data_IF_074549423107
#
_entry.id   IF_074549423107
#
_cell.length_a   1.000
_cell.length_b   1.000
_cell.length_c   1.000
_cell.angle_alpha   90.00
_cell.angle_beta   90.00
_cell.angle_gamma   90.00
#
_symmetry.space_group_name_H-M   'P 1'
#
loop_
_entity.id
_entity.type
_entity.pdbx_description
1 polymer ?
#
# COMPACT_ATOMS: atom_id res chain seq x y z
N UNK A 1 3.50 19.14 -28.14
CA UNK A 1 3.23 18.04 -28.13
C UNK A 1 1.74 17.65 -28.77
N UNK A 2 1.54 16.73 -29.20
CA UNK A 2 0.39 16.55 -29.91
C UNK A 2 -0.48 15.80 -28.75
N UNK A 3 -1.87 16.74 -28.90
CA UNK A 3 -2.41 15.92 -27.46
C UNK A 3 -2.91 14.75 -27.62
N UNK A 4 -3.06 13.67 -27.15
CA UNK A 4 -3.78 12.34 -27.29
C UNK A 4 -4.91 12.30 -27.40
N UNK A 5 -4.95 11.33 -28.42
CA UNK A 5 -6.30 11.33 -29.04
C UNK A 5 -7.59 10.58 -28.06
N UNK A 6 -6.81 10.10 -27.30
CA UNK A 6 -7.92 9.64 -26.30
C UNK A 6 -7.31 9.49 -24.78
N UNK A 7 -8.00 9.59 -23.75
CA UNK A 7 -7.48 10.41 -22.23
C UNK A 7 -8.51 9.48 -21.16
N UNK A 8 -7.99 8.64 -20.37
CA UNK A 8 -8.75 7.51 -19.59
C UNK A 8 -8.03 8.31 -17.85
N UNK A 9 -8.42 8.76 -17.31
CA UNK A 9 -7.99 8.59 -15.99
C UNK A 9 -8.02 7.44 -15.55
N UNK A 10 -7.26 7.04 -14.53
CA UNK A 10 -6.99 5.63 -13.91
C UNK A 10 -6.79 5.95 -12.56
N UNK A 11 -6.29 6.66 -11.90
CA UNK A 11 -6.30 7.09 -10.85
C UNK A 11 -6.88 8.37 -10.19
N UNK A 12 -8.00 8.25 -9.16
CA UNK A 12 -8.70 9.66 -8.69
C UNK A 12 -9.67 9.45 -7.59
N UNK A 13 -9.65 10.60 -6.93
CA UNK A 13 -10.19 10.07 -5.50
C UNK A 13 -11.56 11.31 -5.69
N UNK A 14 -12.34 10.51 -5.33
CA UNK A 14 -13.94 11.37 -4.62
C UNK A 14 -13.74 12.22 -3.39
N UNK A 15 -14.67 12.61 -2.63
CA UNK A 15 -14.97 13.07 -1.56
C UNK A 15 -15.24 12.21 -0.72
N UNK A 16 -15.06 10.86 -1.02
CA UNK A 16 -15.26 9.48 0.16
C UNK A 16 -14.01 9.08 0.41
N UNK A 17 -12.71 9.59 -0.59
CA UNK A 17 -11.33 9.50 0.55
C UNK A 17 -11.04 10.72 1.47
N UNK A 18 -11.89 10.72 2.49
CA UNK A 18 -11.51 12.11 3.55
C UNK A 18 -10.15 12.34 3.62
N UNK A 19 -10.30 14.05 3.64
CA UNK A 19 -8.96 14.66 3.59
C UNK A 19 -8.12 14.81 2.10
N UNK A 20 -8.53 13.87 1.51
CA UNK A 20 -7.70 13.58 0.14
C UNK A 20 -8.75 14.18 -1.51
N UNK A 21 -9.61 13.28 -1.62
CA UNK A 21 -10.63 13.94 -2.58
C UNK A 21 -11.37 15.25 -2.45
N UNK A 22 -11.87 15.69 -3.07
CA UNK A 22 -13.43 16.23 -3.52
C UNK A 22 -13.94 16.54 -4.40
N UNK A 23 -15.45 16.41 -4.31
CA UNK A 23 -16.69 16.62 -4.77
C UNK A 23 -17.22 15.09 -4.59
N UNK A 24 -18.54 15.05 -5.26
CA UNK A 24 -19.45 13.19 -5.39
C UNK A 24 -18.01 12.82 -7.05
N UNK A 25 -18.31 11.41 -6.67
CA UNK A 25 -18.21 10.69 -8.20
C UNK A 25 -18.79 11.76 -8.79
N UNK A 26 -20.17 11.66 -9.10
CA UNK A 26 -20.79 12.51 -10.40
C UNK A 26 -20.64 13.85 -10.78
N UNK A 27 -20.31 13.95 -9.96
CA UNK A 27 -19.23 15.58 -10.40
C UNK A 27 -18.00 15.43 -11.21
N UNK A 28 -17.26 14.44 -10.83
CA UNK A 28 -16.03 14.04 -11.79
C UNK A 28 -16.70 13.23 -12.72
N UNK A 29 -17.52 12.61 -12.72
CA UNK A 29 -18.21 11.88 -14.44
C UNK A 29 -18.43 13.28 -15.33
N UNK A 30 -19.48 13.94 -14.60
CA UNK A 30 -19.93 15.22 -15.40
C UNK A 30 -18.49 15.87 -15.97
N UNK A 31 -17.55 16.60 -15.19
CA UNK A 31 -16.32 16.99 -15.61
C UNK A 31 -15.52 16.39 -16.53
N UNK A 32 -15.25 15.11 -16.09
CA UNK A 32 -14.77 14.66 -17.73
C UNK A 32 -15.63 14.77 -19.03
N UNK A 33 -16.94 14.49 -18.52
CA UNK A 33 -18.09 14.49 -19.90
C UNK A 33 -17.47 16.45 -20.61
N UNK A 34 -17.81 17.39 -19.87
CA UNK A 34 -17.96 18.69 -20.32
C UNK A 34 -16.29 18.65 -20.49
N UNK A 35 -15.55 18.05 -20.37
CA UNK A 35 -13.82 18.49 -20.76
C UNK A 35 -13.65 17.32 -22.23
N UNK A 36 -14.44 16.32 -22.38
CA UNK A 36 -14.35 15.52 -23.36
C UNK A 36 -13.24 14.04 -22.97
N UNK A 37 -13.62 13.82 -21.74
CA UNK A 37 -12.89 12.81 -21.17
C UNK A 37 -13.41 11.18 -21.68
N UNK A 38 -12.35 10.03 -22.09
CA UNK A 38 -13.59 9.53 -22.87
C UNK A 38 -13.27 8.71 -21.41
N UNK A 39 -12.90 8.23 -20.40
CA UNK A 39 -13.21 7.51 -18.90
C UNK A 39 -12.45 8.39 -17.77
N UNK A 40 -13.01 7.51 -16.94
CA UNK A 40 -12.65 7.89 -15.65
C UNK A 40 -12.77 6.59 -14.66
N UNK A 41 -11.54 6.57 -13.78
CA UNK A 41 -11.46 5.69 -12.65
C UNK A 41 -11.71 6.01 -11.06
N UNK A 42 -12.57 5.57 -10.37
CA UNK A 42 -12.85 5.81 -9.30
C UNK A 42 -12.64 4.77 -8.67
N UNK A 43 -11.05 5.52 -7.33
CA UNK A 43 -10.00 4.44 -7.07
C UNK A 43 -9.83 4.97 -5.93
N UNK A 44 -10.90 5.12 -5.09
CA UNK A 44 -10.74 5.64 -3.43
C UNK A 44 -9.71 4.84 -2.26
N UNK A 45 -9.07 5.56 -1.51
CA UNK A 45 -8.57 5.01 -0.64
C UNK A 45 -8.91 3.80 0.45
N UNK A 46 -8.50 2.84 0.26
CA UNK A 46 -8.74 1.79 0.63
C UNK A 46 -10.50 0.96 0.94
N UNK A 47 -11.50 1.77 -0.06
CA UNK A 47 -12.53 1.12 -0.12
C UNK A 47 -13.35 1.53 -1.80
N UNK A 48 -14.90 1.17 -1.71
CA UNK A 48 -15.41 1.51 -2.79
C UNK A 48 -17.02 2.01 -2.43
N UNK A 49 -16.81 3.19 -1.39
CA UNK A 49 -18.21 3.55 -1.11
C UNK A 49 -18.67 4.45 -1.74
N UNK A 50 -18.07 4.83 -2.50
CA UNK A 50 -18.60 5.97 -3.99
C UNK A 50 -18.60 5.38 -5.19
N UNK A 51 -18.94 3.77 -5.44
CA UNK A 51 -18.86 2.95 -6.46
C UNK A 51 -20.38 3.22 -6.99
N UNK A 52 -21.47 3.09 -5.62
CA UNK A 52 -22.66 2.96 -6.31
C UNK A 52 -23.31 4.24 -6.65
N UNK A 53 -22.93 5.04 -6.28
CA UNK A 53 -23.15 6.74 -6.73
C UNK A 53 -22.66 6.88 -8.04
N UNK A 54 -21.29 6.18 -8.47
CA UNK A 54 -20.56 6.94 -9.78
C UNK A 54 -21.06 5.38 -10.77
N UNK A 55 -21.33 4.43 -10.58
CA UNK A 55 -21.86 3.13 -11.20
C UNK A 55 -23.72 4.13 -11.60
N UNK A 56 -24.33 4.17 -11.03
CA UNK A 56 -25.66 4.71 -11.09
C UNK A 56 -25.61 5.83 -12.07
N UNK A 57 -25.05 7.01 -11.67
CA UNK A 57 -25.17 8.12 -12.61
C UNK A 57 -24.35 7.92 -14.19
N UNK A 58 -23.17 6.68 -13.90
CA UNK A 58 -22.74 6.72 -15.37
C UNK A 58 -23.18 5.72 -15.83
N UNK A 59 -24.66 4.99 -15.80
CA UNK A 59 -25.13 3.99 -16.06
C UNK A 59 -26.52 5.23 -16.67
N UNK A 60 -27.09 5.97 -16.07
CA UNK A 60 -28.35 7.24 -16.98
C UNK A 60 -26.95 7.78 -17.46
N UNK A 61 -26.24 8.30 -17.64
CA UNK A 61 -25.64 8.89 -18.81
C UNK A 61 -25.65 8.65 -20.13
N UNK A 62 -25.17 6.80 -19.59
CA UNK A 62 -25.24 5.93 -21.10
C UNK A 62 -26.02 6.14 -21.72
N UNK A 63 -27.08 5.46 -21.03
CA UNK A 63 -28.75 5.85 -21.27
C UNK A 63 -28.79 6.88 -22.32
N UNK A 64 -28.87 8.10 -22.01
CA UNK A 64 -28.64 9.32 -22.80
C UNK A 64 -27.74 9.37 -23.73
N UNK A 65 -27.16 8.46 -24.24
CA UNK A 65 -26.04 8.66 -25.48
C UNK A 65 -24.68 8.98 -25.09
N UNK A 66 -24.71 9.45 -23.98
CA UNK A 66 -23.08 10.29 -23.45
C UNK A 66 -21.99 9.04 -23.81
N UNK A 67 -21.28 9.30 -24.34
CA UNK A 67 -19.99 8.35 -24.55
C UNK A 67 -18.83 8.46 -24.03
N UNK A 68 -19.02 7.83 -22.62
CA UNK A 68 -17.72 7.97 -21.38
C UNK A 68 -17.93 6.25 -20.96
N UNK A 69 -16.75 6.36 -20.05
CA UNK A 69 -16.17 4.99 -19.62
C UNK A 69 -16.39 5.23 -18.10
N UNK A 70 -16.98 4.92 -17.25
CA UNK A 70 -16.57 4.53 -15.68
C UNK A 70 -16.03 3.04 -15.61
N UNK A 71 -14.67 3.23 -15.10
CA UNK A 71 -13.89 1.93 -14.56
C UNK A 71 -14.19 2.24 -12.67
N UNK A 72 -14.84 1.04 -12.40
CA UNK A 72 -14.13 0.77 -11.02
C UNK A 72 -12.83 0.27 -10.11
N UNK A 73 -12.78 0.82 -8.96
CA UNK A 73 -11.14 0.57 -8.52
C UNK A 73 -11.61 0.69 -7.02
N UNK A 74 -10.05 0.68 -6.57
CA UNK A 74 -9.93 0.98 -5.47
C UNK A 74 -8.27 1.39 -5.13
N UNK A 75 -7.67 2.06 -4.55
CA UNK A 75 -6.89 2.25 -4.16
C UNK A 75 -6.41 1.65 -3.22
N UNK A 76 -5.44 0.53 -3.23
CA UNK A 76 -5.72 -0.44 -1.93
C UNK A 76 -4.59 0.06 -1.16
N UNK A 77 -4.24 -0.17 0.41
CA UNK A 77 -3.31 -0.07 1.21
C UNK A 77 -2.64 -1.33 1.63
N UNK A 78 -1.37 -1.23 1.09
CA UNK A 78 -0.39 -2.87 0.69
C UNK A 78 0.69 -2.82 1.62
N UNK A 79 0.39 -3.77 2.46
CA UNK A 79 1.59 -4.56 3.24
C UNK A 79 2.50 -5.22 2.73
N UNK A 80 3.86 -5.20 2.99
CA UNK A 80 4.28 -6.70 2.11
C UNK A 80 3.93 -7.91 2.73
N UNK A 81 3.88 -8.13 4.16
CA UNK A 81 3.47 -9.65 5.00
C UNK A 81 2.81 -8.93 5.93
N UNK A 82 1.47 -9.07 5.49
CA UNK A 82 0.04 -9.10 7.66
C UNK A 82 0.62 -9.99 8.25
N UNK A 83 0.64 -11.47 8.05
CA UNK A 83 1.25 -11.95 9.05
C UNK A 83 2.58 -11.80 9.55
N UNK A 84 3.60 -11.62 8.96
CA UNK A 84 5.01 -11.00 9.85
C UNK A 84 4.81 -9.81 10.24
N UNK A 85 3.26 -8.47 9.98
CA UNK A 85 3.71 -7.24 10.89
C UNK A 85 1.85 -7.91 11.85
N UNK A 86 1.05 -8.86 12.17
CA UNK A 86 0.67 -9.15 12.97
C UNK A 86 1.60 -9.95 14.23
N UNK A 87 2.29 -10.84 14.00
CA UNK A 87 3.51 -11.65 14.67
C UNK A 87 4.15 -10.18 15.44
N UNK A 88 4.64 -9.51 14.48
CA UNK A 88 5.50 -7.97 15.00
C UNK A 88 4.84 -7.00 15.96
N UNK A 89 3.85 -6.86 15.60
CA UNK A 89 2.44 -6.27 16.71
C UNK A 89 2.42 -6.73 17.85
N UNK A 90 1.95 -8.18 18.13
CA UNK A 90 2.03 -8.82 18.66
C UNK A 90 3.52 -8.77 20.08
N UNK A 91 4.31 -8.97 19.82
CA UNK A 91 5.49 -8.85 20.17
C UNK A 91 5.93 -7.45 20.73
N UNK A 92 5.57 -6.54 19.77
CA UNK A 92 5.80 -5.14 20.43
C UNK A 92 4.98 -4.69 21.37
N UNK A 93 3.70 -5.53 21.33
CA UNK A 93 2.51 -5.38 22.50
C UNK A 93 2.78 -5.97 24.05
N UNK A 94 3.65 -6.96 23.80
CA UNK A 94 3.88 -7.94 24.83
C UNK A 94 5.47 -7.73 25.53
N UNK A 95 6.41 -7.26 24.60
CA UNK A 95 7.17 -6.41 24.90
C UNK A 95 7.02 -5.19 25.96
N UNK A 96 5.76 -4.36 25.71
CA UNK A 96 5.67 -2.94 26.84
C UNK A 96 4.94 -3.84 27.52
N UNK A 97 4.98 -4.76 27.95
CA UNK A 97 4.36 -5.07 29.28
C UNK A 97 5.22 -6.25 30.08
N UNK A 98 6.51 -6.10 29.14
CA UNK A 98 7.39 -7.10 30.10
C UNK A 98 6.83 -8.16 29.96
N UNK A 99 6.15 -9.21 29.40
CA UNK A 99 5.91 -10.32 28.62
C UNK A 99 6.37 -11.14 27.84
N UNK A 100 8.08 -11.21 28.55
CA UNK A 100 8.73 -12.26 27.54
C UNK A 100 8.35 -13.61 26.99
N UNK A 101 7.45 -14.55 28.08
CA UNK A 101 6.81 -15.81 27.72
C UNK A 101 5.95 -15.53 26.65
N UNK A 102 5.07 -13.98 26.53
CA UNK A 102 4.46 -14.19 25.19
C UNK A 102 5.23 -13.90 24.17
N UNK A 103 6.30 -13.11 24.16
CA UNK A 103 7.41 -13.08 23.14
C UNK A 103 7.72 -14.48 22.74
N UNK A 104 7.90 -15.06 22.97
CA UNK A 104 8.49 -16.42 22.98
C UNK A 104 7.26 -17.22 22.64
N UNK A 105 6.22 -17.36 22.78
CA UNK A 105 5.47 -17.97 22.24
C UNK A 105 4.52 -17.66 20.73
N UNK A 106 4.66 -16.28 20.63
CA UNK A 106 4.30 -15.93 19.49
C UNK A 106 5.17 -16.13 18.17
N UNK A 107 6.75 -16.31 18.57
CA UNK A 107 8.38 -16.61 17.88
C UNK A 107 8.04 -17.76 17.73
N UNK A 108 7.08 -19.13 18.21
CA UNK A 108 7.73 -20.55 18.25
C UNK A 108 6.18 -20.96 17.36
N UNK A 109 4.83 -19.94 17.51
CA UNK A 109 4.03 -19.91 16.67
C UNK A 109 4.39 -19.66 15.22
N UNK A 110 5.20 -18.77 15.04
CA UNK A 110 5.53 -18.22 13.75
C UNK A 110 6.81 -18.75 13.47
N UNK A 111 6.90 -20.24 13.06
CA UNK A 111 8.62 -20.32 13.17
C UNK A 111 9.36 -20.06 11.48
N UNK A 112 8.39 -20.56 10.82
CA UNK A 112 8.69 -20.11 9.45
C UNK A 112 9.24 -18.38 9.77
N UNK A 113 8.56 -17.84 10.25
CA UNK A 113 9.41 -15.77 10.04
C UNK A 113 10.41 -16.39 11.30
N UNK A 114 10.92 -17.17 12.03
CA UNK A 114 11.67 -17.25 13.13
C UNK A 114 12.99 -16.15 12.67
N UNK A 115 13.29 -15.86 12.00
CA UNK A 115 14.60 -15.32 11.48
C UNK A 115 14.46 -13.42 11.21
N UNK A 116 13.34 -13.68 11.14
CA UNK A 116 12.99 -12.14 10.15
C UNK A 116 12.34 -11.29 11.78
N UNK A 117 11.72 -13.01 12.82
CA UNK A 117 11.17 -12.31 13.90
C UNK A 117 12.17 -11.38 14.90
N UNK A 118 13.20 -12.68 15.21
CA UNK A 118 14.56 -12.34 15.79
C UNK A 118 15.49 -11.12 15.12
N UNK A 119 15.28 -10.73 14.47
CA UNK A 119 16.26 -9.90 13.78
C UNK A 119 15.41 -8.24 14.03
N UNK A 120 13.97 -8.11 13.99
CA UNK A 120 13.58 -7.26 14.92
C UNK A 120 13.50 -7.17 16.50
N UNK A 121 13.91 -8.06 17.06
CA UNK A 121 14.14 -8.13 18.15
C UNK A 121 15.68 -7.55 18.66
N UNK A 122 16.25 -8.04 17.52
CA UNK A 122 17.88 -8.20 17.79
C UNK A 122 18.51 -6.48 17.40
N UNK A 123 17.61 -6.04 16.32
CA UNK A 123 18.34 -5.06 15.26
C UNK A 123 17.42 -3.91 15.35
N UNK A 124 17.79 -2.88 15.56
CA UNK A 124 17.40 -0.95 15.43
C UNK A 124 16.39 -0.72 16.31
N UNK A 125 15.95 -1.24 17.25
CA UNK A 125 15.01 -0.78 17.89
C UNK A 125 15.27 -1.72 19.76
N UNK A 126 16.90 -0.51 20.25
CA UNK A 126 17.63 -1.25 21.07
C UNK A 126 16.83 -1.45 22.91
N UNK A 127 15.20 -1.78 22.18
CA UNK A 127 14.37 -2.11 23.59
C UNK A 127 14.17 -3.42 23.63
N UNK A 128 14.36 -4.15 22.86
CA UNK A 128 14.21 -6.10 23.21
C UNK A 128 15.71 -6.87 23.08
N UNK A 129 16.41 -7.00 23.85
CA UNK A 129 17.92 -8.34 23.86
C UNK A 129 17.12 -9.42 24.09
N UNK A 130 17.17 -10.19 23.38
CA UNK A 130 16.96 -11.56 23.53
C UNK A 130 18.30 -12.69 23.78
N UNK A 131 19.04 -12.67 24.43
CA UNK A 131 20.23 -13.08 24.98
C UNK A 131 19.35 -14.53 25.20
N UNK A 132 20.10 -15.83 24.40
CA UNK A 132 19.52 -16.97 24.28
C UNK A 132 19.47 -17.76 25.47
N UNK A 133 20.34 -17.39 26.62
CA UNK A 133 20.38 -17.51 28.04
C UNK A 133 20.33 -16.77 29.22
N UNK A 134 19.18 -16.55 29.77
CA UNK A 134 19.04 -15.74 30.88
C UNK A 134 18.68 -14.48 30.86
N UNK A 135 18.36 -13.81 29.48
CA UNK A 135 18.69 -12.44 29.64
C UNK A 135 17.51 -11.67 30.25
N UNK A 136 17.82 -10.42 30.93
CA UNK A 136 17.53 -9.31 31.91
C UNK A 136 16.70 -8.32 30.48
N UNK A 137 15.67 -8.42 29.67
CA UNK A 137 14.83 -7.39 29.01
C UNK A 137 15.27 -6.39 30.08
N UNK A 138 16.32 -4.84 29.21
CA UNK A 138 16.04 -3.95 29.62
C UNK A 138 14.90 -3.19 28.71
N UNK A 139 13.70 -2.58 28.94
CA UNK A 139 12.90 -1.65 28.79
C UNK A 139 13.36 -0.37 28.70
N UNK A 140 14.53 0.37 27.96
CA UNK A 140 14.76 1.62 27.99
C UNK A 140 13.37 2.35 27.46
N UNK A 141 13.54 3.94 28.20
CA UNK A 141 12.24 4.63 28.16
C UNK A 141 12.65 5.32 26.93
N UNK A 142 12.07 5.32 25.72
CA UNK A 142 12.16 5.82 24.46
C UNK A 142 11.85 7.29 24.64
N UNK A 143 12.99 7.75 24.75
CA UNK A 143 12.63 9.32 23.91
C UNK A 143 12.47 9.08 21.90
N UNK A 144 11.33 9.75 21.86
CA UNK A 144 11.12 9.79 20.84
C UNK A 144 12.36 10.33 19.62
N UNK A 145 12.91 9.02 19.32
CA UNK A 145 13.26 9.74 17.98
C UNK A 145 12.52 9.37 16.78
N UNK A 146 12.31 10.24 16.30
CA UNK A 146 11.67 10.62 15.17
C UNK A 146 11.83 10.60 13.83
N UNK A 147 11.68 8.74 14.24
CA UNK A 147 12.42 7.48 12.89
C UNK A 147 10.89 8.27 11.83
N UNK A 148 11.18 9.17 10.88
CA UNK A 148 10.18 9.15 9.99
C UNK A 148 9.08 8.32 9.54
N UNK A 149 7.92 8.59 9.90
CA UNK A 149 6.36 7.81 9.26
C UNK A 149 6.78 6.38 7.98
N UNK A 150 7.33 7.16 7.75
CA UNK A 150 8.19 6.12 6.16
C UNK A 150 8.16 4.72 6.88
N UNK A 151 8.66 4.42 7.83
CA UNK A 151 10.37 3.66 8.09
C UNK A 151 9.75 2.70 9.44
N UNK A 152 8.36 2.72 10.00
CA UNK A 152 8.05 2.17 11.20
C UNK A 152 6.91 0.64 10.15
N UNK A 153 8.14 -0.36 10.04
CA UNK A 153 7.02 -1.36 9.74
C UNK A 153 5.61 -2.13 10.29
N UNK A 154 5.33 -1.60 10.92
CA UNK A 154 4.26 -1.61 11.65
C UNK A 154 2.98 -0.89 11.03
N UNK A 155 3.48 0.72 10.81
CA UNK A 155 2.59 1.17 10.33
C UNK A 155 2.70 1.53 8.34
N UNK A 156 3.58 0.34 8.26
CA UNK A 156 4.01 0.19 6.67
C UNK A 156 2.49 0.11 6.00
N UNK A 157 2.45 0.89 4.98
CA UNK A 157 1.09 0.73 4.12
C UNK A 157 0.95 1.12 2.54
N UNK A 158 1.71 0.70 1.43
CA UNK A 158 1.81 0.99 0.02
C UNK A 158 0.46 1.18 -0.34
N UNK A 159 0.30 2.35 -1.47
CA UNK A 159 -0.44 2.62 -2.29
C UNK A 159 -0.35 1.56 -3.44
N UNK A 160 -1.38 0.88 -4.09
CA UNK A 160 -1.74 0.37 -5.10
C UNK A 160 -2.78 0.71 -6.28
N UNK A 161 -2.99 0.93 -6.84
CA UNK A 161 -4.05 1.36 -7.81
C UNK A 161 -4.83 -0.34 -8.31
N UNK A 162 -5.93 -1.21 -7.84
CA UNK A 162 -6.19 -1.93 -8.41
C UNK A 162 -7.99 -1.95 -9.24
N UNK A 163 -7.44 -1.96 -10.96
CA UNK A 163 -8.73 -2.05 -11.61
C UNK A 163 -9.16 -3.28 -11.74
N UNK A 164 -10.35 -3.66 -11.85
CA UNK A 164 -11.28 -4.87 -12.68
C UNK A 164 -11.29 -4.82 -14.38
N UNK A 165 -10.85 -5.79 -14.77
CA UNK A 165 -10.83 -5.92 -16.55
C UNK A 165 -12.22 -6.66 -16.63
N UNK A 166 -13.03 -7.27 -15.74
CA UNK A 166 -14.04 -8.18 -15.99
C UNK A 166 -14.44 -8.03 -14.87
N UNK A 167 -16.24 -8.49 -14.64
CA UNK A 167 -17.14 -8.92 -14.00
C UNK A 167 -16.75 -9.71 -12.84
N UNK A 168 -16.17 -10.76 -12.97
CA UNK A 168 -15.19 -11.59 -12.23
C UNK A 168 -14.06 -10.85 -11.23
N UNK A 169 -13.45 -10.15 -12.22
CA UNK A 169 -12.53 -9.16 -11.48
C UNK A 169 -13.14 -8.01 -10.16
N UNK A 170 -14.56 -7.52 -10.91
CA UNK A 170 -15.10 -6.76 -9.48
C UNK A 170 -15.35 -6.95 -8.36
N UNK A 171 -16.10 -8.49 -8.85
CA UNK A 171 -16.25 -9.52 -7.73
C UNK A 171 -15.04 -9.81 -6.56
N UNK A 172 -14.05 -10.42 -7.02
CA UNK A 172 -12.99 -10.23 -6.47
C UNK A 172 -12.03 -9.15 -5.94
N UNK A 173 -12.16 -7.77 -6.49
CA UNK A 173 -11.87 -6.35 -6.18
C UNK A 173 -12.73 -6.29 -4.75
N UNK A 174 -13.87 -6.61 -4.75
CA UNK A 174 -14.87 -6.23 -3.46
C UNK A 174 -14.10 -7.38 -2.25
N UNK A 175 -14.00 -8.53 -2.93
CA UNK A 175 -13.63 -9.11 -1.86
C UNK A 175 -12.27 -9.07 -0.95
N UNK A 176 -11.48 -8.29 -2.08
CA UNK A 176 -10.11 -8.40 -1.59
C UNK A 176 -9.96 -6.70 -0.76
N UNK A 177 -11.20 -5.75 -1.01
CA UNK A 177 -11.30 -5.11 0.30
C UNK A 177 -12.03 -5.15 1.32
N UNK A 178 -12.50 -6.24 0.71
CA UNK A 178 -13.38 -6.82 2.46
C UNK A 178 -12.33 -7.70 3.70
N UNK A 179 -11.52 -8.30 2.78
CA UNK A 179 -10.30 -9.25 3.28
C UNK A 179 -9.50 -7.82 4.12
N UNK A 180 -9.27 -6.77 3.47
CA UNK A 180 -8.24 -5.89 4.49
C UNK A 180 -9.01 -5.13 5.01
N UNK A 181 -10.81 -5.41 5.49
CA UNK A 181 -11.08 -5.14 6.78
C UNK A 181 -10.90 -5.80 7.72
N UNK A 182 -10.96 -7.23 7.54
CA UNK A 182 -11.08 -7.94 8.63
C UNK A 182 -9.78 -8.57 8.88
N UNK A 183 -8.54 -8.46 8.14
CA UNK A 183 -7.76 -9.57 7.88
C UNK A 183 -6.66 -8.40 8.54
N UNK A 184 -6.44 -7.20 7.57
CA UNK A 184 -5.16 -6.51 7.63
C UNK A 184 -5.91 -5.32 8.30
N UNK A 185 -6.71 -4.84 9.09
CA UNK A 185 -7.35 -3.67 9.40
C UNK A 185 -5.94 -3.16 10.70
N UNK A 186 -4.99 -2.03 10.76
CA UNK A 186 -4.88 -1.29 11.61
C UNK A 186 -4.46 0.17 10.89
N UNK A 187 -5.49 1.10 11.91
CA UNK A 187 -6.01 1.85 11.58
C UNK A 187 -6.56 2.74 9.67
N UNK A 188 -5.82 1.68 8.96
CA UNK A 188 -6.30 1.85 7.44
C UNK A 188 -6.87 0.35 7.45
N UNK A 189 -7.69 0.15 6.60
CA UNK A 189 -7.92 -1.80 6.00
C UNK A 189 -6.25 -1.73 5.02
N UNK A 190 -5.37 -2.93 4.81
CA UNK A 190 -4.84 -3.11 4.77
C UNK A 190 -4.42 -4.66 3.70
N UNK A 191 -3.72 -4.52 2.70
CA UNK A 191 -3.83 -6.21 2.16
C UNK A 191 -2.57 -6.32 2.00
N UNK A 192 -2.15 -8.08 1.63
CA UNK A 192 -0.63 -8.21 1.58
C UNK A 192 -0.37 -8.69 0.28
N UNK A 193 0.88 -8.87 -0.44
CA UNK A 193 0.97 -9.50 -1.61
C UNK A 193 0.35 -10.78 -2.33
N UNK A 194 0.25 -11.65 -0.92
CA UNK A 194 -0.35 -12.99 -1.11
C UNK A 194 -2.15 -12.71 -1.88
N UNK A 195 -2.24 -11.73 -0.98
CA UNK A 195 -3.91 -11.83 -1.25
C UNK A 195 -4.47 -10.98 -2.46
N UNK A 196 -3.20 -10.02 -3.34
CA UNK A 196 -2.99 -9.23 -4.26
C UNK A 196 -2.95 -10.56 -5.22
N UNK A 197 -1.99 -11.14 -5.29
CA UNK A 197 -1.55 -12.33 -6.06
C UNK A 197 -3.24 -13.38 -6.37
N UNK A 198 -3.58 -13.90 -5.67
CA UNK A 198 -4.61 -14.91 -5.32
C UNK A 198 -5.92 -14.55 -6.19
N UNK A 199 -5.89 -12.90 -5.54
CA UNK A 199 -7.38 -12.03 -6.16
C UNK A 199 -7.01 -12.03 -7.62
N UNK A 200 -5.62 -11.83 -8.17
CA UNK A 200 -5.04 -11.57 -9.59
C UNK A 200 -5.21 -12.52 -10.78
N UNK A 201 -5.40 -13.99 -10.14
CA UNK A 201 -5.09 -15.26 -10.62
C UNK A 201 -6.20 -15.09 -12.14
N UNK A 202 -5.90 -15.48 -12.99
CA UNK A 202 -6.58 -15.51 -14.36
C UNK A 202 -6.23 -14.13 -14.68
N UNK A 203 -5.76 -13.14 -14.76
CA UNK A 203 -5.99 -11.74 -15.30
C UNK A 203 -7.17 -11.20 -15.56
N UNK A 204 -7.86 -10.98 -13.80
CA UNK A 204 -8.70 -10.58 -14.53
C UNK A 204 -9.28 -9.05 -13.55
N UNK A 205 -7.92 -8.89 -13.24
CA UNK A 205 -7.33 -7.83 -12.66
C UNK A 205 -6.11 -6.68 -13.45
N UNK A 206 -6.23 -5.48 -13.43
CA UNK A 206 -4.91 -4.89 -13.39
C UNK A 206 -4.39 -3.78 -12.03
N UNK A 207 -3.34 -4.11 -12.25
CA UNK A 207 -2.76 -3.07 -10.83
C UNK A 207 -1.81 -2.45 -11.71
N UNK A 208 -1.87 -1.00 -10.91
CA UNK A 208 -0.73 0.07 -10.85
C UNK A 208 -0.10 0.03 -9.74
N UNK A 209 1.32 0.70 -9.83
CA UNK A 209 1.89 1.19 -8.53
C UNK A 209 1.81 2.57 -8.07
N UNK A 210 0.47 3.14 -8.03
CA UNK A 210 -0.17 4.07 -7.94
C UNK A 210 0.20 5.55 -7.90
N UNK A 211 0.66 5.73 -6.83
CA UNK A 211 1.34 7.17 -6.41
C UNK A 211 2.76 6.91 -5.80
N UNK A 212 3.25 8.37 -5.54
CA UNK A 212 4.26 8.54 -5.01
C UNK A 212 4.51 7.88 -3.70
N UNK A 213 3.01 7.21 -2.91
CA UNK A 213 3.11 6.41 -1.83
C UNK A 213 3.35 4.82 -2.41
N UNK A 214 3.59 4.85 -3.21
CA UNK A 214 3.28 3.17 -3.82
C UNK A 214 4.37 2.71 -3.81
N UNK A 215 4.75 1.56 -3.97
CA UNK A 215 5.94 0.68 -3.03
C UNK A 215 7.30 0.51 -4.37
N UNK A 216 7.08 0.69 -5.32
CA UNK A 216 8.07 1.93 -5.87
C UNK A 216 9.06 2.57 -6.03
N UNK A 217 8.25 3.75 -5.37
CA UNK A 217 8.35 5.29 -4.44
C UNK A 217 9.00 4.91 -3.22
N UNK A 218 8.64 4.25 -2.49
CA UNK A 218 8.67 3.93 -1.31
C UNK A 218 10.30 3.34 -1.61
N UNK A 219 10.55 2.08 -2.18
CA UNK A 219 11.98 1.46 -2.59
C UNK A 219 13.35 2.60 -3.22
N UNK A 220 12.55 3.38 -4.08
CA UNK A 220 13.60 4.52 -4.35
C UNK A 220 13.73 5.53 -3.42
N UNK A 221 12.48 6.27 -2.27
CA UNK A 221 13.33 7.04 -1.05
C UNK A 221 14.23 6.30 -0.21
N UNK A 222 13.69 4.70 0.16
CA UNK A 222 14.18 4.24 1.63
C UNK A 222 15.92 3.76 1.30
N UNK A 223 16.02 3.81 -0.27
CA UNK A 223 17.38 3.95 -0.62
C UNK A 223 18.40 5.17 -0.95
N UNK A 224 17.47 5.73 -0.84
CA UNK A 224 18.16 7.44 -1.11
C UNK A 224 17.94 7.73 1.22
N UNK A 225 17.75 7.24 1.46
CA UNK A 225 17.51 7.56 2.89
C UNK A 225 19.42 7.17 3.71
N UNK A 226 19.45 8.55 5.05
CA UNK A 226 21.13 9.70 4.96
C UNK A 226 21.25 10.38 4.17
N UNK A 227 20.30 10.49 2.53
CA UNK A 227 20.75 11.79 2.32
C UNK A 227 19.60 12.57 2.77
N UNK A 228 20.04 13.72 2.99
CA UNK A 228 18.74 15.16 3.33
C UNK A 228 18.82 15.48 2.37
N UNK A 229 17.14 14.85 2.11
CA UNK A 229 16.51 15.60 0.38
C UNK A 229 16.45 17.06 0.56
N UNK A 230 16.76 18.14 1.51
CA UNK A 230 17.06 19.43 1.07
C UNK A 230 17.90 19.72 0.80
N UNK A 231 18.81 18.44 0.58
CA UNK A 231 20.64 18.78 -0.05
C UNK A 231 20.89 17.89 -0.75
N UNK A 232 19.81 17.47 -1.76
CA UNK A 232 20.16 16.54 -2.56
C UNK A 232 20.69 17.76 -3.78
N UNK A 233 22.32 17.84 -4.18
CA UNK A 233 22.69 18.46 -5.00
C UNK A 233 23.08 17.71 -6.61
N UNK A 234 23.25 18.73 -7.64
CA UNK A 234 23.48 18.05 -8.84
C UNK A 234 24.21 16.77 -8.73
N UNK A 235 25.78 16.68 -8.00
CA UNK A 235 26.52 16.13 -7.83
C UNK A 235 26.19 15.26 -7.24
N UNK A 236 25.52 14.60 -6.24
CA UNK A 236 24.47 13.76 -5.24
C UNK A 236 23.63 12.74 -6.32
N UNK A 237 23.02 13.33 -7.22
CA UNK A 237 21.90 12.91 -8.12
C UNK A 237 22.11 12.47 -9.09
N UNK A 238 23.68 12.63 -9.45
CA UNK A 238 24.18 12.18 -10.87
C UNK A 238 25.76 11.23 -9.66
N UNK A 239 25.56 10.67 -8.65
CA UNK A 239 26.22 9.61 -8.01
C UNK A 239 25.91 8.21 -8.35
N UNK A 240 26.71 7.54 -9.33
CA UNK A 240 26.00 6.05 -9.91
C UNK A 240 26.03 5.32 -8.66
N UNK A 241 26.26 5.43 -7.80
CA UNK A 241 26.16 4.25 -6.38
C UNK A 241 24.79 4.18 -6.01
N UNK A 242 24.49 5.79 -5.94
CA UNK A 242 22.90 5.69 -5.30
C UNK A 242 22.16 5.45 -6.62
N UNK A 243 22.16 5.69 -7.97
CA UNK A 243 21.14 5.34 -8.54
C UNK A 243 21.63 3.79 -8.61
N UNK A 244 22.54 3.22 -8.91
CA UNK A 244 22.64 1.70 -8.93
C UNK A 244 21.60 1.01 -7.81
N UNK A 245 21.92 1.77 -6.42
CA UNK A 245 20.90 1.21 -5.46
C UNK A 245 19.47 0.86 -5.74
N UNK A 246 19.07 2.72 -6.17
CA UNK A 246 17.82 2.88 -6.47
C UNK A 246 17.25 1.56 -7.16
N UNK A 247 18.02 1.74 -8.89
CA UNK A 247 17.84 0.89 -9.39
C UNK A 247 17.44 -0.42 -9.27
N UNK A 248 18.47 -0.68 -8.33
CA UNK A 248 17.55 -2.79 -7.83
C UNK A 248 17.02 -2.74 -6.83
N UNK A 249 16.71 -1.82 -6.03
CA UNK A 249 15.64 -1.84 -4.89
C UNK A 249 14.20 -1.63 -6.04
N UNK A 250 14.12 -0.98 -6.72
CA UNK A 250 13.02 -0.76 -7.97
C UNK A 250 13.01 -2.08 -8.55
N UNK A 251 13.67 -2.79 -8.98
CA UNK A 251 13.54 -3.93 -9.66
C UNK A 251 13.26 -5.00 -8.88
N UNK A 252 13.83 -5.20 -7.41
CA UNK A 252 13.43 -6.55 -6.69
C UNK A 252 11.78 -6.17 -6.36
N UNK A 253 11.54 -4.88 -6.30
CA UNK A 253 9.91 -4.61 -5.73
C UNK A 253 8.84 -4.70 -6.84
N UNK A 254 9.16 -4.16 -8.37
CA UNK A 254 9.02 -4.93 -9.67
C UNK A 254 9.04 -6.42 -9.59
N UNK A 255 9.26 -7.08 -9.73
CA UNK A 255 9.35 -8.55 -9.33
C UNK A 255 8.66 -9.02 -8.58
N UNK A 256 8.79 -8.11 -7.26
CA UNK A 256 7.54 -8.97 -6.14
C UNK A 256 6.14 -8.93 -6.96
N UNK A 257 5.70 -7.45 -7.56
CA UNK A 257 5.00 -7.21 -7.96
C UNK A 257 4.17 -8.30 -9.33
N UNK A 258 5.42 -8.60 -10.48
CA UNK A 258 5.31 -8.89 -11.38
C UNK A 258 4.86 -10.44 -10.92
N UNK A 259 5.44 -10.93 -9.85
CA UNK A 259 4.68 -12.89 -9.27
C UNK A 259 3.62 -12.73 -8.97
N UNK A 260 3.26 -11.66 -7.87
CA UNK A 260 1.78 -11.10 -7.72
C UNK A 260 0.77 -10.90 -8.99
N UNK A 261 0.58 -10.86 -9.87
CA UNK A 261 -0.29 -10.92 -11.10
C UNK A 261 -0.17 -11.86 -11.95
#
# INVERSE_FOLDING_TARGET
>A
MKRPTRFFGLHAHSGFSTFDGLGYPQEHINFCLDNGLDGWALTDHGHMNGFAHAYLHAEKLRKAGANLKFIPGCEMYVHPDLELWQAQYEIKKAAKKGDKSAIKAIIDAHEHLRTKLVAIVDGDDETVNLDTEGANLTIENEEETKSSKFYDPIKRRHHLVVLPKTSEGLRRLFGLVSQGYMDGFYRFPRVDYKMIKEAAKGGHLMISTACIGGPLAYEAFSRLQGYEFDRLTPELLNDKSIFEAVQSGVGNTIDQLVDAV
#
